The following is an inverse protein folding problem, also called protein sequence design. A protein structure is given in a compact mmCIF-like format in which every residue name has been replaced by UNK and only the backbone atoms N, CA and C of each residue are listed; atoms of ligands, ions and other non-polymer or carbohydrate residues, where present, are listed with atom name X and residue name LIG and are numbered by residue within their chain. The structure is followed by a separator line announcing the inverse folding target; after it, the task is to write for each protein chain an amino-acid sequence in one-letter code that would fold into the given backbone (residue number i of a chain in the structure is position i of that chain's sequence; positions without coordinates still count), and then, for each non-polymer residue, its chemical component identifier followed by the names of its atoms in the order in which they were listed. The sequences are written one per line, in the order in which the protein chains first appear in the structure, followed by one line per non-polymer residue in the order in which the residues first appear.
data_IF_627862832823
#
_entry.id   IF_627862832823
#
_cell.length_a   1.000
_cell.length_b   1.000
_cell.length_c   1.000
_cell.angle_alpha   90.00
_cell.angle_beta   90.00
_cell.angle_gamma   90.00
#
_symmetry.space_group_name_H-M   'P 1'
#
loop_
_entity.id
_entity.type
_entity.pdbx_description
1 polymer ?
#
# COMPACT_ATOMS: atom_id res chain seq x y z
N UNK A 1 -50.46 15.70 14.84
CA UNK A 1 -49.17 15.54 14.71
C UNK A 1 -48.75 13.82 14.74
N UNK A 2 -48.19 13.45 13.95
CA UNK A 2 -47.37 11.90 14.50
C UNK A 2 -46.03 12.10 14.88
N UNK A 3 -45.64 11.74 15.82
CA UNK A 3 -44.14 12.00 16.54
C UNK A 3 -43.52 10.95 16.19
N UNK A 4 -42.52 11.34 15.04
CA UNK A 4 -41.18 9.87 14.65
C UNK A 4 -40.66 9.79 15.83
N UNK A 5 -40.73 8.57 16.61
CA UNK A 5 -39.35 8.05 17.40
C UNK A 5 -37.97 8.29 17.00
N UNK A 6 -37.42 9.61 17.83
CA UNK A 6 -35.91 10.02 17.74
C UNK A 6 -35.08 9.01 17.49
N UNK A 7 -35.42 7.22 17.90
CA UNK A 7 -34.66 6.51 17.66
C UNK A 7 -34.67 5.67 15.87
N UNK A 8 -35.35 6.04 15.16
CA UNK A 8 -35.22 5.75 14.07
C UNK A 8 -34.53 6.73 13.13
N UNK A 9 -34.42 7.82 13.54
CA UNK A 9 -34.00 8.83 13.06
C UNK A 9 -32.51 8.67 13.07
N UNK A 10 -31.82 8.24 14.25
CA UNK A 10 -30.64 8.07 14.50
C UNK A 10 -29.98 6.78 14.08
N UNK A 11 -30.76 5.67 13.46
CA UNK A 11 -30.62 4.20 12.79
C UNK A 11 -30.40 4.97 11.43
N UNK A 12 -31.29 5.80 10.87
CA UNK A 12 -31.05 6.20 9.29
C UNK A 12 -29.60 6.78 9.37
N UNK A 13 -29.52 7.81 10.00
CA UNK A 13 -28.61 8.77 10.46
C UNK A 13 -27.14 7.92 10.26
N UNK A 14 -27.08 6.83 10.98
CA UNK A 14 -25.80 5.76 10.96
C UNK A 14 -25.98 4.46 9.88
N UNK A 15 -26.59 4.20 9.26
CA UNK A 15 -27.52 4.20 7.77
C UNK A 15 -26.42 4.27 6.84
N UNK A 16 -26.74 5.58 6.85
CA UNK A 16 -26.32 6.60 5.87
C UNK A 16 -24.92 7.22 5.95
N UNK A 17 -23.91 7.23 7.73
CA UNK A 17 -23.38 6.94 7.30
C UNK A 17 -22.18 6.15 7.04
N UNK A 18 -22.59 4.80 7.32
CA UNK A 18 -21.97 3.64 6.89
C UNK A 18 -22.01 3.59 5.74
N UNK A 19 -22.98 3.86 4.94
CA UNK A 19 -22.96 3.39 3.63
C UNK A 19 -22.24 4.52 2.74
N UNK A 20 -21.78 5.86 3.59
CA UNK A 20 -20.63 6.90 2.76
C UNK A 20 -19.33 6.55 2.72
N UNK A 21 -18.97 6.21 4.48
CA UNK A 21 -17.68 4.70 4.66
C UNK A 21 -17.93 3.59 3.67
N UNK A 22 -18.38 3.09 3.12
CA UNK A 22 -18.24 1.79 2.20
C UNK A 22 -18.14 2.36 1.28
N UNK A 23 -18.66 3.57 0.70
CA UNK A 23 -18.43 4.27 -0.95
C UNK A 23 -17.20 4.98 -1.23
N UNK A 24 -16.72 5.09 -0.35
CA UNK A 24 -15.03 5.99 0.11
C UNK A 24 -14.50 4.85 0.15
N UNK A 25 -14.25 3.85 1.48
CA UNK A 25 -13.70 2.80 1.49
C UNK A 25 -13.68 1.84 0.10
N UNK A 26 -14.15 1.69 -0.80
CA UNK A 26 -14.78 1.10 -2.51
C UNK A 26 -13.79 1.82 -2.88
N UNK A 27 -13.65 2.92 -3.29
CA UNK A 27 -13.26 4.29 -3.94
C UNK A 27 -11.57 4.11 -3.81
N UNK A 28 -11.57 4.52 -2.28
CA UNK A 28 -10.14 4.46 -2.38
C UNK A 28 -9.06 2.41 -2.34
N UNK A 29 -10.08 2.00 -2.38
CA UNK A 29 -9.63 0.47 -2.66
C UNK A 29 -9.31 0.33 -4.10
N UNK A 30 -10.14 0.59 -5.02
CA UNK A 30 -9.52 0.80 -6.24
C UNK A 30 -8.65 1.86 -6.82
N UNK A 31 -8.08 2.61 -6.28
CA UNK A 31 -7.58 3.75 -6.53
C UNK A 31 -6.26 3.65 -6.15
N UNK A 32 -5.57 2.84 -5.07
CA UNK A 32 -4.93 2.56 -4.04
C UNK A 32 -4.70 0.77 -4.91
N UNK A 33 -5.08 0.11 -5.13
CA UNK A 33 -5.12 -1.12 -5.89
C UNK A 33 -4.72 -0.38 -7.52
N UNK A 34 -5.33 0.47 -8.27
CA UNK A 34 -4.06 0.82 -9.85
C UNK A 34 -3.03 1.31 -9.36
N UNK A 35 -2.80 2.37 -8.25
CA UNK A 35 -1.56 2.94 -7.91
C UNK A 35 -0.23 1.58 -7.63
N UNK A 36 -0.67 0.93 -6.69
CA UNK A 36 -0.11 0.14 -6.52
C UNK A 36 0.84 -1.23 -7.39
N UNK A 37 -0.37 -0.99 -8.67
CA UNK A 37 -0.06 -2.20 -9.95
C UNK A 37 0.67 -1.09 -10.76
N UNK A 38 0.35 0.22 -10.84
CA UNK A 38 1.83 0.80 -11.92
C UNK A 38 3.13 1.19 -11.01
N UNK A 39 3.04 1.48 -9.23
CA UNK A 39 4.56 1.35 -8.73
C UNK A 39 4.96 0.15 -8.57
N UNK A 40 4.27 -1.13 -8.89
CA UNK A 40 4.91 -2.47 -9.04
C UNK A 40 5.95 -2.56 -10.48
N UNK A 41 5.17 -2.19 -11.66
CA UNK A 41 5.50 -2.19 -13.24
C UNK A 41 6.78 -1.20 -13.41
N UNK A 42 6.66 -0.08 -12.77
CA UNK A 42 7.97 0.98 -13.03
C UNK A 42 8.86 0.31 -11.60
N UNK A 43 8.93 0.15 -10.71
CA UNK A 43 10.11 -0.65 -9.92
C UNK A 43 10.50 -2.21 -10.61
N UNK A 44 9.80 -2.81 -11.24
CA UNK A 44 9.92 -3.96 -11.43
C UNK A 44 11.00 -3.20 -12.95
N UNK A 45 10.79 -2.47 -13.69
CA UNK A 45 11.23 -1.86 -15.13
C UNK A 45 12.68 -1.64 -14.77
N UNK A 46 12.49 -0.44 -13.65
CA UNK A 46 13.65 0.22 -13.12
C UNK A 46 14.60 -1.14 -12.41
N UNK A 47 14.20 -2.30 -11.29
CA UNK A 47 15.20 -3.14 -10.46
C UNK A 47 15.33 -3.93 -11.59
N UNK A 48 15.36 -4.60 -12.53
CA UNK A 48 15.28 -5.42 -13.74
C UNK A 48 16.21 -4.87 -14.54
N UNK A 49 16.88 -3.36 -14.45
CA UNK A 49 17.65 -2.91 -15.41
C UNK A 49 17.35 -2.81 -16.90
N UNK A 50 15.89 -2.99 -16.90
CA UNK A 50 15.42 -2.89 -18.41
C UNK A 50 15.62 -1.60 -19.16
N UNK A 51 15.35 -0.53 -18.29
CA UNK A 51 15.76 1.20 -18.87
C UNK A 51 16.73 1.17 -18.13
N UNK A 52 17.78 2.18 -18.53
CA UNK A 52 18.95 3.01 -17.37
C UNK A 52 17.96 4.02 -17.44
N UNK A 53 18.34 4.56 -15.73
CA UNK A 53 17.68 6.05 -15.48
C UNK A 53 18.22 6.59 -16.03
N UNK A 54 19.74 6.67 -15.69
CA UNK A 54 21.10 7.25 -15.90
C UNK A 54 22.18 6.80 -16.32
N UNK A 55 22.63 7.26 -17.65
CA UNK A 55 24.22 7.00 -18.21
C UNK A 55 25.21 7.32 -17.76
N UNK A 56 24.93 8.51 -17.12
CA UNK A 56 26.63 8.84 -16.68
C UNK A 56 27.24 8.26 -15.06
N UNK A 57 28.52 7.68 -15.53
CA UNK A 57 28.99 7.30 -13.95
C UNK A 57 29.40 8.66 -12.77
N UNK A 58 28.42 9.03 -12.57
CA UNK A 58 28.58 10.07 -11.64
C UNK A 58 27.73 9.57 -10.22
N UNK A 59 28.58 9.33 -8.94
CA UNK A 59 27.91 9.24 -7.64
C UNK A 59 27.00 9.42 -7.43
N UNK A 60 27.02 10.77 -8.12
CA UNK A 60 24.98 11.51 -6.69
C UNK A 60 24.27 10.86 -7.93
N UNK A 61 24.49 10.16 -9.05
CA UNK A 61 23.12 9.90 -10.23
C UNK A 61 23.17 8.03 -10.10
N UNK A 62 24.57 7.66 -9.12
CA UNK A 62 23.69 6.32 -8.89
C UNK A 62 22.95 5.91 -7.61
N UNK A 63 23.45 7.25 -6.48
CA UNK A 63 22.60 7.28 -5.49
C UNK A 63 21.55 7.72 -5.82
N UNK A 64 20.78 8.46 -6.52
CA UNK A 64 19.39 8.75 -7.17
C UNK A 64 18.60 7.85 -7.73
N UNK A 65 19.17 6.89 -8.54
CA UNK A 65 18.81 5.59 -8.77
C UNK A 65 18.40 4.34 -8.12
N UNK A 66 19.27 4.27 -6.83
CA UNK A 66 19.22 3.45 -5.92
C UNK A 66 17.84 3.98 -5.20
N UNK A 67 17.68 5.27 -4.70
CA UNK A 67 17.11 5.80 -3.64
C UNK A 67 15.12 5.99 -4.79
N UNK A 68 15.18 6.20 -6.02
CA UNK A 68 14.18 5.89 -6.84
C UNK A 68 13.74 4.51 -6.91
N UNK A 69 14.49 3.59 -6.76
CA UNK A 69 14.17 2.04 -7.04
C UNK A 69 13.71 1.67 -5.75
N UNK A 70 14.26 2.16 -4.72
CA UNK A 70 13.36 1.77 -3.36
C UNK A 70 12.40 2.33 -2.67
N UNK A 71 12.05 3.81 -3.53
CA UNK A 71 10.88 4.74 -3.04
C UNK A 71 9.81 4.11 -4.01
N UNK A 72 10.15 3.35 -5.41
CA UNK A 72 9.30 2.83 -6.02
C UNK A 72 8.59 1.41 -5.63
N UNK A 73 9.14 0.62 -5.10
CA UNK A 73 9.29 -0.55 -4.15
C UNK A 73 8.06 -0.04 -3.05
N UNK A 74 8.42 0.69 -2.21
CA UNK A 74 7.94 0.79 -1.02
C UNK A 74 6.46 2.14 -1.37
N UNK A 75 6.13 2.36 -2.32
CA UNK A 75 4.90 3.05 -3.00
C UNK A 75 4.25 1.89 -3.18
N UNK A 76 5.03 1.33 -3.94
CA UNK A 76 4.11 -0.47 -4.71
C UNK A 76 3.61 -1.04 -2.71
N UNK A 77 4.50 -1.14 -2.32
CA UNK A 77 3.63 -1.98 -0.81
C UNK A 77 2.83 -1.16 0.33
N UNK A 78 2.88 0.25 -0.09
CA UNK A 78 1.90 0.92 0.88
C UNK A 78 0.75 1.07 0.18
N UNK A 79 0.76 1.55 -1.38
CA UNK A 79 -0.44 1.50 -1.73
C UNK A 79 -1.33 0.07 -1.87
N UNK A 80 -0.63 -0.92 -2.22
CA UNK A 80 -1.61 -2.61 -1.95
C UNK A 80 -1.64 -2.93 -0.70
N UNK A 81 -1.04 -2.27 0.62
CA UNK A 81 -1.60 -2.30 2.20
C UNK A 81 -2.53 -1.77 2.05
N UNK A 82 -3.04 -0.19 1.82
CA UNK A 82 -4.07 0.23 1.80
C UNK A 82 -5.02 -0.01 0.93
N UNK A 83 -4.82 -0.52 -0.08
CA UNK A 83 -6.17 -1.22 -0.86
C UNK A 83 -6.58 -2.54 -0.17
N UNK A 84 -5.88 -3.59 0.26
CA UNK A 84 -5.87 -4.79 0.58
C UNK A 84 -6.68 -4.49 2.57
N UNK A 85 -6.20 -3.42 2.75
CA UNK A 85 -6.72 -2.99 4.28
C UNK A 85 -8.30 -2.20 3.92
N UNK A 86 -8.54 -1.25 3.00
CA UNK A 86 -9.90 -0.99 2.78
C UNK A 86 -10.90 -1.84 2.40
N UNK A 87 -10.21 -2.97 1.59
CA UNK A 87 -11.15 -4.23 1.32
C UNK A 87 -11.30 -5.24 2.17
N UNK A 88 -10.46 -5.48 3.02
CA UNK A 88 -11.02 -6.17 4.09
C UNK A 88 -11.68 -5.54 5.26
N UNK A 89 -11.54 -4.32 5.44
CA UNK A 89 -12.58 -3.48 6.34
C UNK A 89 -14.08 -3.42 5.78
N UNK A 90 -14.32 -3.13 4.57
CA UNK A 90 -15.52 -3.56 3.44
C UNK A 90 -16.05 -4.69 3.86
N UNK A 91 -15.21 -6.04 3.78
CA UNK A 91 -15.43 -7.27 4.06
C UNK A 91 -15.91 -8.03 5.49
N UNK A 92 -15.59 -6.85 6.09
CA UNK A 92 -15.34 -7.50 7.62
C UNK A 92 -14.33 -8.45 8.11
N UNK A 93 -13.26 -8.19 7.54
CA UNK A 93 -12.60 -9.26 8.43
C UNK A 93 -11.10 -8.60 8.25
N UNK A 94 -9.92 -8.94 8.93
CA UNK A 94 -8.84 -8.30 9.43
C UNK A 94 -7.66 -8.89 8.43
N UNK A 95 -6.87 -8.10 7.72
CA UNK A 95 -5.82 -8.36 6.97
C UNK A 95 -4.82 -9.46 7.90
N UNK A 96 -4.84 -10.69 6.88
CA UNK A 96 -4.08 -11.67 7.30
C UNK A 96 -2.95 -11.82 7.07
N UNK A 97 -1.59 -12.25 7.63
CA UNK A 97 -0.60 -12.44 7.70
C UNK A 97 -0.36 -13.19 6.30
N UNK A 98 -1.09 -13.84 5.71
CA UNK A 98 -0.77 -14.50 4.47
C UNK A 98 -0.19 -13.66 3.22
N UNK A 99 -1.58 -12.20 3.05
CA UNK A 99 -1.69 -11.28 2.59
C UNK A 99 -0.32 -10.47 2.40
N UNK A 100 -0.34 -9.96 3.84
CA UNK A 100 1.23 -9.24 4.35
C UNK A 100 2.65 -9.90 3.40
N UNK A 101 2.27 -11.22 3.95
CA UNK A 101 3.78 -12.16 3.71
C UNK A 101 4.20 -12.24 2.06
N UNK A 102 2.70 -12.28 1.69
CA UNK A 102 2.87 -12.36 -0.07
C UNK A 102 3.10 -11.14 -0.34
N UNK A 103 3.14 -9.39 -0.19
CA UNK A 103 3.31 -8.61 -0.11
C UNK A 103 4.74 -8.01 -0.28
N UNK A 104 5.13 -8.48 0.93
CA UNK A 104 6.73 -8.58 1.59
C UNK A 104 7.71 -9.39 0.93
N UNK A 105 7.26 -10.60 0.12
CA UNK A 105 8.03 -11.20 -0.80
C UNK A 105 7.81 -10.71 -2.54
N UNK A 106 6.80 -10.24 -2.59
CA UNK A 106 6.77 -9.57 -3.86
C UNK A 106 7.36 -8.32 -3.81
N UNK A 107 7.90 -7.28 -3.02
CA UNK A 107 8.52 -6.45 -3.14
C UNK A 107 9.74 -6.48 -2.99
N UNK A 108 10.03 -7.74 -1.86
CA UNK A 108 11.52 -7.99 -1.89
C UNK A 108 12.35 -8.50 -3.17
N UNK A 109 11.07 -9.35 -3.97
CA UNK A 109 11.45 -10.31 -4.71
C UNK A 109 12.05 -9.03 -6.64
N UNK A 110 11.35 -8.05 -6.11
CA UNK A 110 11.75 -6.53 -6.97
C UNK A 110 13.60 -6.55 -6.98
N UNK A 111 14.01 -6.89 -5.67
CA UNK A 111 15.42 -6.33 -5.27
C UNK A 111 16.06 -6.98 -5.23
N UNK A 112 16.18 -8.62 -5.66
CA UNK A 112 17.27 -9.24 -5.67
C UNK A 112 18.53 -9.45 -6.43
N UNK A 113 18.22 -8.47 -7.77
CA UNK A 113 19.55 -8.41 -8.33
C UNK A 113 20.75 -7.38 -8.15
N UNK A 114 19.87 -6.63 -6.96
CA UNK A 114 21.49 -5.51 -6.43
C UNK A 114 21.08 -5.44 -5.04
N UNK A 115 21.92 -5.82 -4.27
CA UNK A 115 22.33 -6.39 -2.70
C UNK A 115 22.04 -4.92 -1.72
N UNK A 116 22.19 -4.06 -2.20
CA UNK A 116 22.23 -2.73 -1.67
C UNK A 116 20.87 -2.15 -1.45
N UNK A 117 20.32 -2.06 -2.70
CA UNK A 117 18.36 -1.48 -2.70
C UNK A 117 17.54 -2.70 -1.71
N UNK A 118 17.73 -4.10 -2.17
CA UNK A 118 17.82 -5.17 -1.16
C UNK A 118 17.69 -5.23 0.12
N UNK A 119 19.34 -4.30 0.48
CA UNK A 119 19.06 -4.36 2.18
C UNK A 119 18.45 -3.23 2.78
N UNK A 120 18.50 -2.17 2.18
CA UNK A 120 17.17 -0.91 2.05
C UNK A 120 16.32 -1.14 2.55
N UNK A 121 15.61 -1.72 1.06
CA UNK A 121 14.25 -1.71 0.81
C UNK A 121 13.45 -2.59 2.09
N UNK A 122 14.28 -3.83 2.69
CA UNK A 122 14.18 -4.69 3.58
C UNK A 122 13.80 -4.07 5.07
N UNK A 123 14.71 -3.24 5.25
CA UNK A 123 14.75 -1.83 6.06
C UNK A 123 13.43 -1.26 6.12
N UNK A 124 13.49 -0.66 4.82
CA UNK A 124 12.10 0.39 4.70
C UNK A 124 10.65 -0.31 4.79
N UNK A 125 10.57 -2.34 4.34
CA UNK A 125 9.74 -2.68 4.30
C UNK A 125 8.96 -3.37 6.26
N UNK A 126 10.34 -2.90 6.74
CA UNK A 126 10.25 -3.63 8.16
C UNK A 126 9.60 -2.18 9.16
N UNK A 127 10.13 -1.55 8.57
CA UNK A 127 9.86 0.09 9.19
C UNK A 127 7.84 -0.04 9.02
N UNK A 128 7.47 -0.34 7.54
CA UNK A 128 5.95 -0.23 7.38
C UNK A 128 5.73 -1.19 7.69
N UNK A 129 6.07 -2.07 8.33
CA UNK A 129 5.28 -3.64 8.45
C UNK A 129 4.79 -2.96 10.14
N UNK A 130 5.79 -2.86 10.96
CA UNK A 130 6.12 -2.40 12.13
C UNK A 130 5.18 -1.57 12.46
N UNK A 131 5.13 0.09 11.74
CA UNK A 131 4.36 1.35 11.67
C UNK A 131 2.90 0.14 11.95
N UNK A 132 2.35 -0.12 10.71
CA UNK A 132 1.18 -0.58 10.99
C UNK A 132 0.58 -1.77 12.09
N UNK A 133 1.38 -2.61 12.53
CA UNK A 133 0.99 -3.29 13.61
C UNK A 133 0.89 -2.26 14.81
N UNK A 134 2.00 -1.47 14.79
CA UNK A 134 1.47 -0.63 16.03
C UNK A 134 0.28 0.06 16.00
N UNK A 135 -0.21 0.35 15.13
CA UNK A 135 -1.38 1.08 14.54
C UNK A 135 -2.59 0.55 14.56
N UNK A 136 -2.76 -0.84 14.42
CA UNK A 136 -3.28 -1.94 14.73
C UNK A 136 -3.94 -2.26 16.02
N UNK A 137 -5.14 -1.01 16.61
CA UNK A 137 -5.51 -1.44 17.99
C UNK A 137 -5.97 -2.56 18.38
N UNK A 138 -5.65 -3.80 19.34
CA UNK A 138 -5.75 -5.09 19.72
C UNK A 138 -7.24 -4.73 20.15
#
# INVERSE_FOLDING_TARGET
MSKVPKDQIKEQKSKIRRRSDDKFAYRTTIISCILGIIFYVISFIFNADLIPLFTENNILFNLLDIVIKIIAILLFFLFMMISIGNYKELTGNPLGWKELLLLFVLSLGQTLLNLLVFSLTLIGLLIIVIYFYLVQEP
#
